data_IF_713841986878
#
_entry.id   IF_713841986878
#
_cell.length_a   1.000
_cell.length_b   1.000
_cell.length_c   1.000
_cell.angle_alpha   90.00
_cell.angle_beta   90.00
_cell.angle_gamma   90.00
#
_symmetry.space_group_name_H-M   'P 1'
#
loop_
_entity.id
_entity.type
_entity.pdbx_description
1 polymer ?
#
# COMPACT_ATOMS: atom_id res chain seq x y z
N UNK A 1 -27.43 -59.76 -23.16
CA UNK A 1 -28.59 -60.31 -22.14
C UNK A 1 -27.78 -61.04 -21.28
N UNK A 2 -28.31 -60.29 -19.82
CA UNK A 2 -28.40 -60.50 -18.47
C UNK A 2 -27.15 -60.46 -17.28
N UNK A 3 -26.87 -59.61 -16.95
CA UNK A 3 -26.54 -59.04 -15.18
C UNK A 3 -26.15 -60.02 -14.18
N UNK A 4 -25.14 -59.86 -13.21
CA UNK A 4 -25.11 -60.57 -12.08
C UNK A 4 -24.04 -60.17 -11.14
N UNK A 5 -24.47 -59.52 -10.20
CA UNK A 5 -23.66 -59.00 -8.94
C UNK A 5 -22.60 -59.96 -8.13
N UNK A 6 -22.28 -58.94 -7.76
CA UNK A 6 -21.92 -59.10 -5.93
C UNK A 6 -20.90 -58.26 -5.07
N UNK A 7 -21.30 -57.38 -4.05
CA UNK A 7 -20.60 -56.56 -3.15
C UNK A 7 -19.32 -56.83 -2.93
N UNK A 8 -18.56 -56.29 -1.90
CA UNK A 8 -18.18 -55.83 -0.85
C UNK A 8 -17.11 -54.58 -0.72
N UNK A 9 -17.53 -53.50 -0.20
CA UNK A 9 -17.86 -53.24 0.96
C UNK A 9 -16.67 -52.08 1.72
N UNK A 10 -16.91 -50.80 2.27
CA UNK A 10 -16.21 -49.90 3.19
C UNK A 10 -16.78 -48.52 3.65
N UNK A 11 -17.23 -48.39 4.65
CA UNK A 11 -17.85 -47.43 5.17
C UNK A 11 -16.80 -46.48 5.69
N UNK A 12 -17.09 -45.19 5.24
CA UNK A 12 -16.96 -43.62 5.91
C UNK A 12 -17.90 -42.93 5.26
N UNK A 13 -18.47 -42.32 6.59
CA UNK A 13 -18.52 -41.52 7.77
C UNK A 13 -18.62 -40.59 6.65
N UNK A 14 -19.86 -39.50 7.05
CA UNK A 14 -20.15 -38.01 7.31
C UNK A 14 -18.95 -36.92 6.57
N UNK A 15 -19.95 -36.47 5.37
CA UNK A 15 -19.56 -35.17 4.92
C UNK A 15 -20.15 -34.21 5.51
N UNK A 16 -19.59 -33.22 6.51
CA UNK A 16 -20.19 -31.98 7.28
C UNK A 16 -20.77 -31.25 6.55
N UNK A 17 -21.74 -30.84 7.12
CA UNK A 17 -22.49 -29.78 6.35
C UNK A 17 -21.59 -28.31 7.36
N UNK A 18 -21.22 -27.86 5.98
CA UNK A 18 -20.65 -26.67 6.58
C UNK A 18 -21.71 -25.09 6.47
N UNK A 19 -22.50 -24.97 7.54
CA UNK A 19 -23.35 -24.33 7.56
C UNK A 19 -22.77 -22.86 8.43
N UNK A 20 -22.93 -22.13 7.21
CA UNK A 20 -22.90 -20.39 8.11
C UNK A 20 -21.70 -19.45 8.16
N UNK A 21 -21.98 -18.62 7.39
CA UNK A 21 -22.00 -17.11 7.92
C UNK A 21 -22.08 -16.16 6.39
N UNK A 22 -22.84 -15.65 6.26
CA UNK A 22 -22.62 -14.61 5.50
C UNK A 22 -23.16 -13.15 6.42
N UNK A 23 -23.16 -11.92 6.27
CA UNK A 23 -23.46 -10.79 6.66
C UNK A 23 -23.21 -10.26 7.76
N UNK A 24 -21.71 -9.81 7.69
CA UNK A 24 -20.79 -8.97 8.89
C UNK A 24 -21.98 -7.84 8.51
N UNK A 25 -22.68 -7.27 9.08
CA UNK A 25 -23.09 -5.97 9.19
C UNK A 25 -22.58 -5.52 10.65
N UNK A 26 -21.45 -4.19 10.44
CA UNK A 26 -21.57 -3.31 11.31
C UNK A 26 -21.77 -1.62 10.77
N UNK A 27 -23.19 -1.70 11.64
CA UNK A 27 -23.26 -0.46 11.64
C UNK A 27 -23.55 -0.05 12.66
N UNK A 28 -22.72 0.08 14.04
CA UNK A 28 -22.68 0.74 14.84
C UNK A 28 -22.44 2.08 14.52
N UNK A 29 -23.43 2.63 14.93
CA UNK A 29 -24.04 3.41 16.35
C UNK A 29 -22.97 4.58 16.52
N UNK A 30 -23.26 5.57 16.47
CA UNK A 30 -22.92 7.08 16.70
C UNK A 30 -22.45 7.36 17.69
N UNK A 31 -21.28 7.95 17.65
CA UNK A 31 -20.62 8.28 19.28
C UNK A 31 -19.68 9.56 18.67
N UNK A 32 -20.22 10.56 18.65
CA UNK A 32 -19.33 11.94 18.52
C UNK A 32 -18.50 12.33 20.30
N UNK A 33 -17.51 11.61 20.05
CA UNK A 33 -16.85 12.20 21.69
C UNK A 33 -15.04 12.76 21.57
N UNK A 34 -14.32 13.41 22.21
CA UNK A 34 -13.46 14.34 21.85
C UNK A 34 -12.10 13.11 21.97
N UNK A 35 -11.00 13.82 22.48
CA UNK A 35 -9.87 13.29 23.13
C UNK A 35 -9.08 12.17 21.79
N UNK A 36 -7.95 12.43 21.22
CA UNK A 36 -6.40 12.80 21.73
C UNK A 36 -5.79 12.93 20.98
N UNK A 37 -5.01 14.10 21.07
CA UNK A 37 -3.66 14.25 20.16
C UNK A 37 -2.48 13.32 20.47
N UNK A 38 -2.62 12.49 19.94
CA UNK A 38 -1.49 11.37 19.25
C UNK A 38 -1.39 10.29 18.12
N UNK A 39 -1.58 10.93 17.28
CA UNK A 39 -1.07 9.66 15.91
C UNK A 39 0.61 10.55 15.62
N UNK A 40 1.56 10.39 16.54
CA UNK A 40 2.90 10.57 16.08
C UNK A 40 3.44 9.45 15.80
N UNK A 41 3.06 8.67 14.10
CA UNK A 41 3.14 7.11 13.86
C UNK A 41 4.25 7.75 12.38
N UNK A 42 5.86 7.79 12.78
CA UNK A 42 6.15 8.03 11.87
C UNK A 42 6.90 6.44 11.28
N UNK A 43 6.25 5.97 10.26
CA UNK A 43 6.05 4.65 10.10
C UNK A 43 6.79 4.61 8.57
N UNK A 44 7.05 4.89 7.56
CA UNK A 44 7.21 5.40 6.54
C UNK A 44 8.83 5.49 6.14
N UNK A 45 9.24 4.28 5.14
CA UNK A 45 10.66 3.76 4.95
C UNK A 45 10.83 5.16 3.53
N UNK A 46 10.62 6.71 3.85
CA UNK A 46 10.18 7.16 1.92
C UNK A 46 11.75 7.00 1.34
N UNK A 47 13.12 7.38 2.52
CA UNK A 47 14.26 7.00 1.77
C UNK A 47 14.66 5.99 0.96
N UNK A 48 14.36 4.70 1.80
CA UNK A 48 14.45 3.64 1.11
C UNK A 48 13.42 2.78 -0.04
N UNK A 49 12.64 4.10 -0.06
CA UNK A 49 11.59 4.15 -1.33
C UNK A 49 12.36 5.16 -2.80
N UNK A 50 12.89 6.29 -2.26
CA UNK A 50 13.65 7.04 -3.20
C UNK A 50 14.58 6.47 -3.83
N UNK A 51 15.10 5.60 -2.88
CA UNK A 51 16.41 4.50 -3.75
C UNK A 51 16.06 3.45 -4.39
N UNK A 52 15.22 2.79 -4.65
CA UNK A 52 14.49 1.92 -4.82
C UNK A 52 13.54 2.06 -5.92
N UNK A 53 13.14 3.24 -6.19
CA UNK A 53 12.73 4.11 -7.51
C UNK A 53 13.89 4.31 -8.69
N UNK A 54 13.29 3.89 -9.71
CA UNK A 54 14.48 3.66 -11.39
C UNK A 54 13.70 4.46 -12.42
N UNK A 55 14.31 4.61 -13.41
CA UNK A 55 14.11 5.20 -14.54
C UNK A 55 12.57 4.47 -15.31
N UNK A 56 11.75 4.59 -15.89
CA UNK A 56 11.04 3.93 -16.46
C UNK A 56 9.57 3.54 -15.72
N UNK A 57 9.65 3.82 -14.29
CA UNK A 57 8.57 2.92 -13.58
C UNK A 57 7.48 3.32 -13.90
N UNK A 58 6.53 2.82 -13.51
CA UNK A 58 4.86 3.19 -13.58
C UNK A 58 4.48 3.92 -12.44
N UNK A 59 3.76 4.35 -12.45
CA UNK A 59 2.48 4.87 -11.11
C UNK A 59 2.31 3.62 -9.92
N UNK A 60 1.92 2.92 -10.57
CA UNK A 60 1.13 1.42 -10.11
C UNK A 60 2.72 0.56 -9.14
N UNK A 61 3.71 0.71 -9.75
CA UNK A 61 5.37 0.18 -9.60
C UNK A 61 5.91 1.21 -8.89
N UNK A 62 5.65 2.47 -8.41
CA UNK A 62 5.97 3.18 -7.65
C UNK A 62 5.26 3.52 -6.37
N UNK A 63 4.22 3.26 -6.31
CA UNK A 63 2.88 3.10 -5.39
C UNK A 63 3.74 1.33 -4.29
N UNK A 64 3.20 0.54 -5.10
CA UNK A 64 3.80 -0.63 -4.71
C UNK A 64 5.10 -0.58 -3.55
N UNK A 65 6.75 -0.17 -4.49
CA UNK A 65 7.87 0.14 -3.69
C UNK A 65 7.61 0.89 -2.37
N UNK A 66 6.53 1.97 -2.65
CA UNK A 66 6.63 2.65 -1.28
C UNK A 66 5.21 2.55 -0.26
N UNK A 67 4.71 1.21 -0.56
CA UNK A 67 3.51 0.49 0.02
C UNK A 67 2.57 0.96 0.78
N UNK A 68 2.48 2.18 0.49
CA UNK A 68 1.39 3.20 0.95
C UNK A 68 0.24 3.73 -0.52
N UNK A 69 -0.48 4.30 -0.26
CA UNK A 69 -0.94 5.25 -1.07
C UNK A 69 -0.72 6.57 -1.00
N UNK A 70 -0.33 7.59 -2.22
CA UNK A 70 0.18 9.17 -2.19
C UNK A 70 -0.81 9.77 -0.95
N UNK A 71 0.08 10.81 -0.67
CA UNK A 71 -1.07 12.14 -0.05
C UNK A 71 -1.34 13.10 -1.41
N UNK A 72 -0.64 13.38 -2.16
CA UNK A 72 -0.90 14.17 -3.53
C UNK A 72 -0.96 13.25 -4.55
N UNK A 73 -1.85 13.14 -5.43
CA UNK A 73 -1.89 12.59 -6.63
C UNK A 73 -2.01 13.35 -7.79
N UNK A 74 -1.93 12.93 -8.71
CA UNK A 74 -1.87 14.35 -10.07
C UNK A 74 -1.51 13.20 -11.37
N UNK A 75 -1.57 13.66 -12.47
CA UNK A 75 -1.50 13.17 -13.62
C UNK A 75 -0.07 12.98 -13.69
N UNK A 76 1.20 14.42 -13.40
CA UNK A 76 2.39 13.56 -13.76
C UNK A 76 2.98 13.25 -12.60
N UNK A 77 2.69 13.81 -11.31
CA UNK A 77 3.12 13.89 -9.90
C UNK A 77 2.75 12.83 -8.94
N UNK A 78 3.43 12.36 -8.25
CA UNK A 78 2.89 11.49 -7.01
C UNK A 78 3.53 12.47 -5.75
N UNK A 79 2.87 12.33 -4.79
CA UNK A 79 3.40 12.73 -3.21
C UNK A 79 3.21 12.23 -2.07
N UNK A 80 4.22 12.10 -1.05
CA UNK A 80 4.55 11.11 0.54
C UNK A 80 4.95 12.68 1.20
N UNK A 81 4.45 12.20 2.74
CA UNK A 81 4.47 12.83 3.62
C UNK A 81 4.48 12.19 5.23
N UNK A 82 5.69 12.39 5.47
CA UNK A 82 5.72 11.62 6.82
C UNK A 82 5.97 12.10 7.86
N UNK A 83 5.37 12.26 8.72
CA UNK A 83 5.46 13.06 10.44
C UNK A 83 6.22 12.29 11.48
N UNK A 84 7.35 12.28 11.49
CA UNK A 84 7.45 11.73 12.72
C UNK A 84 8.47 11.85 14.07
N UNK A 85 8.31 11.76 15.14
CA UNK A 85 8.77 12.64 16.31
C UNK A 85 10.47 13.36 16.40
N UNK A 86 9.55 14.60 15.80
CA UNK A 86 10.82 15.62 15.35
C UNK A 86 11.13 15.56 14.16
N UNK A 87 10.80 15.12 13.25
CA UNK A 87 11.21 15.03 11.83
C UNK A 87 10.20 14.89 10.87
N UNK A 88 10.27 15.67 9.73
CA UNK A 88 9.47 15.56 8.57
C UNK A 88 10.29 15.17 7.33
N UNK A 89 10.04 13.42 6.65
CA UNK A 89 10.60 13.58 5.46
C UNK A 89 9.00 13.26 4.53
N UNK A 90 9.67 13.74 3.21
CA UNK A 90 9.01 13.86 1.75
C UNK A 90 9.29 13.50 0.94
N UNK A 91 8.37 12.66 0.10
CA UNK A 91 8.94 12.49 -1.11
C UNK A 91 8.19 12.38 -2.72
N UNK A 92 8.35 12.73 -3.72
CA UNK A 92 7.94 13.36 -4.53
C UNK A 92 8.40 12.94 -5.92
N UNK A 93 7.43 12.08 -6.65
CA UNK A 93 7.66 11.67 -7.93
C UNK A 93 7.32 12.24 -8.88
N UNK A 94 8.08 12.35 -10.12
CA UNK A 94 7.30 12.98 -11.69
C UNK A 94 7.56 12.53 -12.43
N UNK A 95 6.56 12.19 -13.20
CA UNK A 95 6.45 11.48 -14.38
C UNK A 95 6.67 12.52 -15.76
N UNK A 96 6.66 11.33 -17.12
CA UNK A 96 6.63 11.70 -18.48
C UNK A 96 5.85 10.70 -19.20
N UNK A 97 5.03 11.23 -20.31
CA UNK A 97 5.27 10.49 -21.00
C UNK A 97 6.03 10.27 -22.06
N UNK A 98 6.33 8.77 -22.47
CA UNK A 98 7.78 8.25 -23.40
C UNK A 98 6.61 7.36 -24.22
N UNK A 99 6.37 7.07 -25.53
CA UNK A 99 6.12 6.68 -26.39
C UNK A 99 4.70 6.19 -25.82
N UNK A 100 3.95 6.91 -25.21
CA UNK A 100 2.08 6.86 -24.84
C UNK A 100 2.29 6.30 -23.55
N UNK A 101 3.28 6.04 -22.91
CA UNK A 101 3.36 5.44 -21.54
C UNK A 101 3.65 6.44 -20.53
N UNK A 102 3.10 6.65 -19.03
CA UNK A 102 3.09 7.67 -18.32
C UNK A 102 4.74 6.56 -17.60
N UNK A 103 5.63 7.30 -17.60
CA UNK A 103 6.94 6.78 -16.73
C UNK A 103 8.05 7.99 -16.51
N UNK A 104 8.26 7.30 -15.02
CA UNK A 104 9.33 7.60 -13.86
C UNK A 104 10.18 8.98 -14.26
N UNK A 105 10.62 10.49 -14.76
CA UNK A 105 11.34 11.12 -15.07
C UNK A 105 12.26 11.12 -13.94
N UNK A 106 11.81 11.93 -12.24
CA UNK A 106 12.58 12.14 -11.14
C UNK A 106 11.93 11.68 -9.95
N UNK A 107 12.76 11.80 -9.01
CA UNK A 107 12.20 11.39 -7.54
C UNK A 107 13.01 12.72 -6.70
N UNK A 108 12.67 13.44 -5.84
CA UNK A 108 13.27 13.89 -5.10
C UNK A 108 12.87 13.34 -3.81
N UNK A 109 13.33 13.22 -2.53
CA UNK A 109 13.22 13.10 -1.61
C UNK A 109 14.20 14.24 -0.15
N UNK A 110 13.31 14.44 0.63
CA UNK A 110 13.70 15.27 1.89
C UNK A 110 13.70 14.62 2.97
N UNK A 111 14.64 14.91 4.22
CA UNK A 111 13.67 15.46 5.32
C UNK A 111 14.36 16.22 6.29
N UNK A 112 13.96 17.21 7.07
CA UNK A 112 14.03 17.96 7.77
C UNK A 112 13.53 17.88 9.21
N UNK A 113 14.69 17.73 9.63
CA UNK A 113 14.53 17.63 11.26
C UNK A 113 14.69 18.60 12.37
N UNK A 114 13.56 18.56 13.34
CA UNK A 114 12.98 19.75 14.49
C UNK A 114 15.10 20.58 14.86
N UNK A 115 15.50 21.65 14.22
CA UNK A 115 16.59 22.05 14.67
C UNK A 115 17.60 22.80 13.92
N UNK A 116 18.17 21.55 12.82
CA UNK A 116 19.14 22.24 11.75
C UNK A 116 19.53 21.30 10.67
N UNK A 117 19.08 19.98 10.77
CA UNK A 117 19.37 19.12 9.26
C UNK A 117 18.32 19.19 8.15
N UNK A 118 18.51 20.13 7.38
CA UNK A 118 17.60 19.37 5.96
C UNK A 118 18.67 18.64 5.02
N UNK A 119 18.15 17.35 4.54
CA UNK A 119 18.79 16.76 3.48
C UNK A 119 17.61 16.75 2.26
N UNK A 120 18.22 16.97 0.73
CA UNK A 120 17.25 16.91 -0.53
C UNK A 120 18.26 15.92 -1.18
N UNK A 121 17.88 14.84 -1.67
CA UNK A 121 18.20 14.28 -2.79
C UNK A 121 17.22 14.47 -4.40
N UNK A 122 18.06 15.19 -5.13
CA UNK A 122 17.29 14.62 -6.61
C UNK A 122 18.11 13.85 -7.33
N UNK A 123 17.14 12.97 -8.26
CA UNK A 123 16.95 12.17 -9.15
C UNK A 123 16.47 12.21 -10.17
N UNK A 124 17.84 12.60 -11.67
CA UNK A 124 16.86 12.68 -13.02
C UNK A 124 16.92 10.93 -13.30
N UNK A 125 15.81 10.61 -13.81
CA UNK A 125 15.74 9.28 -14.18
C UNK A 125 15.42 9.16 -16.18
#
# INVERSE_FOLDING_TARGET
>A
MKQGHKSAGRRAFAQWALAGAAALVLSACGGSDSDDGLDRQGVLNLEGAYNAIGSGMSKAQVIGIVGEPPHQESDFMLGWSDYSYGSTQGLTVRFRTVGGQLVTSSASWFVQANGTVSRSLNKGL
#
